data_IF_815068977710
#
_entry.id   IF_815068977710
#
_cell.length_a   1.000
_cell.length_b   1.000
_cell.length_c   1.000
_cell.angle_alpha   90.00
_cell.angle_beta   90.00
_cell.angle_gamma   90.00
#
_symmetry.space_group_name_H-M   'P 1'
#
loop_
_entity.id
_entity.type
_entity.pdbx_description
1 polymer ?
#
# COMPACT_ATOMS: atom_id res chain seq x y z
N UNK A 1 0.22 -6.06 6.24
CA UNK A 1 -0.24 -7.12 5.99
C UNK A 1 -1.80 -7.43 5.78
N UNK A 2 -2.43 -6.34 7.54
CA UNK A 2 -3.16 -6.50 7.71
C UNK A 2 -4.43 -6.19 5.93
N UNK A 3 -4.10 -4.93 5.16
CA UNK A 3 -4.35 -4.24 4.52
C UNK A 3 -4.83 -5.35 3.18
N UNK A 4 -4.06 -6.81 3.08
CA UNK A 4 -3.58 -7.52 1.78
C UNK A 4 -4.88 -8.63 2.33
N UNK A 5 -5.26 -8.62 3.94
CA UNK A 5 -6.04 -9.60 4.35
C UNK A 5 -7.53 -8.86 4.13
N UNK A 6 -7.69 -7.97 4.37
CA UNK A 6 -8.84 -7.40 4.22
C UNK A 6 -9.20 -7.09 2.65
N UNK A 7 -8.07 -7.01 2.12
CA UNK A 7 -8.64 -7.18 0.31
C UNK A 7 -9.05 -8.18 0.12
N UNK A 8 -8.12 -9.31 0.21
CA UNK A 8 -8.84 -11.13 -0.14
C UNK A 8 -10.08 -11.09 0.75
N UNK A 9 -10.55 -11.03 1.37
CA UNK A 9 -11.66 -10.71 2.49
C UNK A 9 -12.84 -9.91 1.74
N UNK A 10 -12.15 -9.21 0.74
CA UNK A 10 -13.22 -8.03 0.15
C UNK A 10 -13.63 -9.09 -1.02
N UNK A 11 -12.88 -9.25 -1.82
CA UNK A 11 -12.55 -9.59 -3.09
C UNK A 11 -13.45 -11.43 -2.83
N UNK A 12 -13.34 -12.26 -2.08
CA UNK A 12 -13.92 -13.23 -1.76
C UNK A 12 -15.65 -13.61 -1.27
N UNK A 13 -15.50 -12.08 -0.68
CA UNK A 13 -17.03 -11.34 -0.24
C UNK A 13 -17.90 -11.63 -1.52
N UNK A 14 -17.03 -10.89 -2.33
CA UNK A 14 -17.79 -10.71 -3.54
C UNK A 14 -17.64 -11.43 -4.92
N UNK A 15 -16.93 -12.35 -4.65
CA UNK A 15 -17.32 -13.19 -5.68
C UNK A 15 -18.18 -14.32 -5.08
N UNK A 16 -18.35 -14.43 -4.03
CA UNK A 16 -19.24 -15.15 -3.93
C UNK A 16 -20.75 -14.66 -4.05
N UNK A 17 -20.83 -13.25 -3.58
CA UNK A 17 -22.60 -12.37 -3.58
C UNK A 17 -22.61 -12.28 -4.83
N UNK A 18 -22.14 -12.11 -5.86
CA UNK A 18 -22.04 -11.72 -7.24
C UNK A 18 -21.82 -12.82 -8.00
N UNK A 19 -21.78 -14.59 -7.72
CA UNK A 19 -21.69 -15.55 -8.70
C UNK A 19 -22.67 -15.62 -9.83
N UNK A 20 -22.36 -15.11 -10.70
CA UNK A 20 -23.50 -15.08 -12.22
C UNK A 20 -24.78 -14.25 -12.14
N UNK A 21 -24.66 -12.93 -11.62
CA UNK A 21 -25.35 -11.83 -11.37
C UNK A 21 -24.51 -10.63 -11.18
N UNK A 22 -25.37 -9.54 -11.55
CA UNK A 22 -25.15 -8.26 -11.47
C UNK A 22 -26.02 -7.63 -10.55
N UNK A 23 -26.68 -7.97 -9.69
CA UNK A 23 -28.05 -6.97 -8.90
C UNK A 23 -27.40 -6.53 -7.48
N UNK A 24 -27.92 -5.68 -6.69
CA UNK A 24 -27.14 -4.99 -5.68
C UNK A 24 -28.16 -5.35 -4.28
N UNK A 25 -28.00 -6.66 -4.51
CA UNK A 25 -28.49 -7.35 -3.05
C UNK A 25 -27.81 -6.37 -2.09
N UNK A 26 -26.75 -5.93 -1.76
CA UNK A 26 -26.19 -5.47 -0.50
C UNK A 26 -25.05 -3.88 -1.10
N UNK A 27 -26.31 -3.25 -1.22
CA UNK A 27 -25.61 -1.97 -1.64
C UNK A 27 -24.55 -1.10 -0.07
N UNK A 28 -25.09 -1.51 1.24
CA UNK A 28 -24.17 -1.61 2.51
C UNK A 28 -22.59 -1.73 2.58
N UNK A 29 -22.92 -2.99 1.61
CA UNK A 29 -21.58 -4.07 1.66
C UNK A 29 -20.70 -3.62 0.75
N UNK A 30 -21.30 -3.12 -0.60
CA UNK A 30 -20.26 -2.17 -1.70
C UNK A 30 -20.27 -0.93 -1.28
N UNK A 31 -20.56 -0.12 -0.21
CA UNK A 31 -20.33 0.95 -0.15
C UNK A 31 -19.28 1.16 0.86
N UNK A 32 -19.14 -0.04 1.56
CA UNK A 32 -17.62 -0.26 2.41
C UNK A 32 -16.88 -1.02 1.66
N UNK A 33 -16.69 -1.91 0.56
CA UNK A 33 -15.82 -2.53 -0.02
C UNK A 33 -15.15 -1.92 -1.22
N UNK A 34 -16.22 -0.96 -1.83
CA UNK A 34 -15.46 0.21 -2.87
C UNK A 34 -14.48 0.98 -2.00
N UNK A 35 -14.88 1.85 -0.82
CA UNK A 35 -13.88 2.67 -0.12
C UNK A 35 -12.67 2.08 0.50
N UNK A 36 -13.03 0.51 0.64
CA UNK A 36 -11.58 -0.35 1.00
C UNK A 36 -10.78 -0.80 0.30
N UNK A 37 -11.64 -0.91 -1.25
CA UNK A 37 -11.20 -1.10 -2.96
C UNK A 37 -9.76 0.02 -3.03
N UNK A 38 -10.81 1.59 -2.35
CA UNK A 38 -9.27 2.32 -3.08
C UNK A 38 -8.28 2.77 -2.77
N UNK A 39 -8.62 2.45 -0.90
CA UNK A 39 -7.69 2.64 0.29
C UNK A 39 -6.76 1.59 0.56
N UNK A 40 -6.94 -0.01 -0.54
CA UNK A 40 -6.31 -0.83 -0.65
C UNK A 40 -4.61 -0.48 -1.77
N UNK A 41 -5.08 0.24 -3.00
CA UNK A 41 -3.98 0.44 -4.22
C UNK A 41 -3.59 1.26 -3.34
N UNK A 42 -3.22 2.14 -2.76
CA UNK A 42 -2.40 3.25 -1.67
C UNK A 42 -1.86 2.60 -0.35
N UNK A 43 -2.48 1.57 0.27
CA UNK A 43 -1.93 0.84 1.28
C UNK A 43 -1.17 -0.21 1.09
N UNK A 44 -1.35 -0.83 0.00
CA UNK A 44 -0.18 -1.96 -0.36
C UNK A 44 1.54 -1.50 -0.88
N UNK A 45 1.32 -0.54 -1.60
CA UNK A 45 2.37 -0.11 -1.86
C UNK A 45 3.52 0.71 -0.85
N UNK A 46 2.60 1.57 0.25
CA UNK A 46 2.98 1.97 1.47
C UNK A 46 3.49 0.48 2.16
N UNK A 47 2.50 0.18 2.58
CA UNK A 47 3.37 -0.94 3.02
C UNK A 47 5.13 -1.84 2.29
N UNK A 48 4.91 -1.73 1.05
CA UNK A 48 6.33 -2.25 0.37
C UNK A 48 7.15 -1.35 1.28
N UNK A 49 6.71 0.30 1.01
CA UNK A 49 7.70 1.65 1.37
C UNK A 49 8.27 1.15 2.63
N UNK A 50 7.14 0.89 3.73
CA UNK A 50 7.51 0.39 5.09
C UNK A 50 8.51 -0.36 5.23
N UNK A 51 8.62 -1.31 4.90
CA UNK A 51 9.61 -3.01 4.44
C UNK A 51 10.50 -2.38 3.98
N UNK A 52 11.05 -1.80 2.80
CA UNK A 52 12.21 -1.00 2.07
C UNK A 52 12.76 -0.45 3.18
N UNK A 53 12.00 0.45 3.66
CA UNK A 53 12.78 1.56 4.68
C UNK A 53 13.16 1.00 5.88
N UNK A 54 12.41 -0.26 6.73
CA UNK A 54 12.78 -0.78 7.75
C UNK A 54 14.55 -1.84 7.11
N UNK A 55 14.42 -2.18 6.11
CA UNK A 55 15.21 -2.80 5.49
C UNK A 55 16.80 -2.02 5.16
N UNK A 56 16.74 -1.01 4.18
CA UNK A 56 17.38 -0.43 4.34
C UNK A 56 18.15 0.59 5.73
N UNK A 57 17.85 0.80 6.63
CA UNK A 57 17.98 1.25 7.89
C UNK A 57 19.11 0.12 8.68
N UNK A 58 18.21 -1.14 8.59
CA UNK A 58 19.36 -2.37 8.62
C UNK A 58 20.71 -2.80 8.34
N UNK A 59 20.00 -2.84 7.01
CA UNK A 59 21.49 -2.82 5.56
C UNK A 59 22.32 -1.71 6.03
N UNK A 60 21.74 0.07 6.84
CA UNK A 60 22.74 0.95 6.67
C UNK A 60 23.68 1.22 7.92
N UNK A 61 22.96 0.73 9.10
CA UNK A 61 23.57 0.93 10.23
C UNK A 61 24.60 -0.12 10.38
N UNK A 62 25.50 0.72 11.02
CA UNK A 62 27.23 0.41 11.29
C UNK A 62 26.86 0.27 12.83
N UNK A 63 26.45 0.91 13.57
CA UNK A 63 26.33 1.11 15.33
C UNK A 63 25.28 -0.02 15.80
N UNK A 64 25.80 -0.68 17.01
CA UNK A 64 24.70 -1.59 17.30
C UNK A 64 23.34 -0.89 18.66
N UNK A 65 23.98 0.57 18.49
CA UNK A 65 22.37 0.77 20.10
C UNK A 65 21.76 1.87 19.00
N UNK A 66 20.78 1.36 18.47
CA UNK A 66 19.22 1.76 18.48
C UNK A 66 18.50 1.96 19.67
N UNK A 67 18.59 3.48 20.03
CA UNK A 67 17.86 4.17 21.18
C UNK A 67 16.16 3.66 21.65
N UNK A 68 15.73 3.49 22.11
CA UNK A 68 14.15 2.82 22.32
C UNK A 68 13.62 4.48 21.97
N UNK A 69 13.62 5.24 22.01
CA UNK A 69 13.40 6.52 21.10
C UNK A 69 13.56 6.96 19.80
N UNK A 70 14.34 6.44 19.01
CA UNK A 70 14.66 6.19 17.74
C UNK A 70 13.56 4.74 17.28
N UNK A 71 13.42 4.06 17.90
CA UNK A 71 12.67 2.60 17.34
C UNK A 71 10.83 3.28 17.65
N UNK A 72 10.37 4.31 18.68
CA UNK A 72 9.38 4.53 18.60
C UNK A 72 8.76 5.12 17.38
N UNK A 73 9.95 6.35 16.99
CA UNK A 73 9.41 7.11 16.38
C UNK A 73 9.66 6.49 14.77
N UNK A 74 10.48 5.88 14.60
CA UNK A 74 10.75 4.46 12.95
C UNK A 74 9.03 4.08 12.65
N UNK A 75 8.58 3.73 14.41
CA UNK A 75 7.45 3.05 14.24
C UNK A 75 6.05 3.25 13.68
N UNK A 76 5.99 5.26 14.74
CA UNK A 76 5.37 6.08 14.22
C UNK A 76 4.98 6.73 12.90
N UNK A 77 6.33 6.67 12.20
CA UNK A 77 5.94 7.07 10.92
C UNK A 77 5.60 5.99 9.99
N UNK A 78 6.29 4.57 10.51
CA UNK A 78 5.30 3.46 9.36
C UNK A 78 3.88 3.20 9.60
N UNK A 79 3.53 3.90 10.71
CA UNK A 79 2.01 4.12 11.01
C UNK A 79 1.39 5.21 10.57
N UNK A 80 1.88 6.06 10.18
CA UNK A 80 1.78 7.47 9.70
C UNK A 80 1.69 7.23 8.39
N UNK A 81 2.60 6.48 7.58
CA UNK A 81 2.35 6.33 6.29
C UNK A 81 1.59 5.26 5.94
N UNK A 82 1.44 3.79 6.53
CA UNK A 82 0.33 2.62 6.50
C UNK A 82 -0.44 2.99 6.84
N UNK A 83 -1.19 3.78 6.99
CA UNK A 83 -2.58 4.05 8.21
C UNK A 83 -3.32 5.16 7.40
N UNK A 84 -2.18 6.29 7.64
CA UNK A 84 -2.59 7.77 7.39
C UNK A 84 -2.93 8.09 5.70
N UNK A 85 -1.67 7.51 4.60
CA UNK A 85 -2.12 8.21 3.41
C UNK A 85 -3.66 7.07 2.47
N UNK A 86 -3.77 5.77 3.14
CA UNK A 86 -4.64 5.43 2.74
C UNK A 86 -5.73 5.84 4.06
N UNK A 87 -5.91 6.60 4.77
CA UNK A 87 -7.50 7.56 5.64
C UNK A 87 -7.65 8.80 4.81
N UNK A 88 -6.48 8.96 4.14
CA UNK A 88 -6.52 10.56 3.51
C UNK A 88 -7.85 10.54 2.01
N UNK A 89 -6.65 8.81 1.66
CA UNK A 89 -7.43 8.85 0.41
C UNK A 89 -8.56 8.32 0.14
N UNK A 90 -9.36 7.91 0.98
CA UNK A 90 -10.38 7.45 1.18
C UNK A 90 -11.55 8.21 0.82
N UNK A 91 -11.16 10.09 1.84
CA UNK A 91 -12.12 11.05 1.80
C UNK A 91 -11.68 11.80 0.28
N UNK A 92 -10.82 11.48 -0.10
CA UNK A 92 -10.59 12.04 -1.24
C UNK A 92 -10.91 12.10 -2.32
N UNK A 93 -11.35 10.39 -2.33
CA UNK A 93 -11.78 9.83 -3.76
C UNK A 93 -13.28 10.78 -3.88
N UNK A 94 -14.15 10.92 -3.05
CA UNK A 94 -15.13 11.73 -3.17
C UNK A 94 -15.54 12.12 -3.94
N UNK A 95 -14.05 13.48 -4.15
CA UNK A 95 -14.19 14.14 -4.99
C UNK A 95 -13.93 14.02 -6.69
N UNK A 96 -13.45 12.98 -6.76
CA UNK A 96 -12.96 12.02 -8.39
C UNK A 96 -14.46 11.41 -9.01
N UNK A 97 -15.63 11.21 -7.85
CA UNK A 97 -16.07 9.88 -7.97
C UNK A 97 -17.65 9.95 -8.73
N UNK A 98 -17.78 9.11 -9.88
CA UNK A 98 -18.42 9.86 -10.92
C UNK A 98 -19.77 8.69 -10.46
N UNK A 99 -19.91 7.63 -10.00
CA UNK A 99 -20.89 7.11 -9.71
C UNK A 99 -21.04 6.24 -8.06
N UNK A 100 -22.11 6.37 -7.57
CA UNK A 100 -21.76 5.23 -6.18
C UNK A 100 -20.87 4.13 -6.08
N UNK A 101 -21.28 3.35 -6.81
CA UNK A 101 -20.07 1.86 -7.02
C UNK A 101 -20.75 1.50 -8.82
N UNK A 102 -20.08 0.53 -9.20
CA UNK A 102 -20.17 -0.07 -10.50
C UNK A 102 -20.44 -1.90 -9.63
N UNK A 103 -21.48 -2.37 -10.46
CA UNK A 103 -21.51 -3.92 -9.98
C UNK A 103 -21.18 -4.62 -11.47
N UNK A 104 -19.88 -5.58 -11.11
CA UNK A 104 -19.74 -6.88 -12.61
C UNK A 104 -19.78 -7.68 -11.79
N UNK A 105 -20.71 -8.56 -12.90
CA UNK A 105 -21.05 -9.95 -12.99
C UNK A 105 -19.29 -10.67 -12.38
N UNK A 106 -19.70 -11.85 -11.50
CA UNK A 106 -18.26 -12.53 -11.17
C UNK A 106 -17.80 -11.42 -10.19
N UNK A 107 -17.22 -10.17 -10.12
CA UNK A 107 -16.90 -9.70 -9.94
C UNK A 107 -16.88 -8.89 -8.36
N UNK A 108 -18.12 -8.54 -8.03
CA UNK A 108 -18.53 -7.80 -7.47
C UNK A 108 -18.73 -6.41 -7.43
N UNK A 109 -18.62 -5.39 -6.18
CA UNK A 109 -18.70 -4.02 -6.31
C UNK A 109 -17.20 -3.44 -6.70
N UNK A 110 -16.96 -2.61 -7.59
CA UNK A 110 -15.86 -1.72 -8.12
C UNK A 110 -15.87 -0.39 -7.44
N UNK A 111 -15.14 0.21 -7.56
CA UNK A 111 -14.97 1.72 -7.01
C UNK A 111 -15.54 2.55 -8.48
N UNK A 112 -16.03 3.31 -8.68
CA UNK A 112 -15.79 4.22 -10.63
C UNK A 112 -15.19 5.36 -9.94
N UNK A 113 -14.27 5.31 -10.79
CA UNK A 113 -13.52 7.10 -10.98
C UNK A 113 -13.96 7.83 -12.16
N UNK A 114 -14.28 8.95 -12.00
CA UNK A 114 -14.39 9.60 -13.29
C UNK A 114 -13.19 10.20 -13.91
N UNK A 115 -12.77 10.12 -15.33
CA UNK A 115 -11.78 10.19 -15.70
C UNK A 115 -11.88 12.08 -16.04
N UNK A 116 -11.00 12.67 -15.56
CA UNK A 116 -11.28 13.83 -14.74
C UNK A 116 -9.50 14.60 -15.15
N UNK A 117 -9.29 15.67 -15.35
CA UNK A 117 -7.51 16.05 -14.69
C UNK A 117 -7.85 16.05 -13.64
N UNK A 118 -8.64 16.34 -12.48
CA UNK A 118 -8.34 16.19 -11.14
C UNK A 118 -8.33 14.25 -11.15
N UNK A 119 -8.58 13.80 -10.94
CA UNK A 119 -8.38 12.10 -10.74
C UNK A 119 -7.16 11.39 -10.88
N UNK A 120 -6.18 12.13 -11.72
CA UNK A 120 -4.73 11.87 -12.48
C UNK A 120 -3.80 12.33 -11.09
N UNK A 121 -3.72 13.33 -10.29
CA UNK A 121 -3.05 13.62 -9.11
C UNK A 121 -3.65 13.05 -7.91
N UNK A 122 -5.22 13.23 -7.95
CA UNK A 122 -5.87 12.51 -6.89
C UNK A 122 -5.69 11.37 -6.68
N UNK A 123 -5.85 10.33 -7.59
CA UNK A 123 -5.91 8.55 -7.36
C UNK A 123 -4.73 8.02 -8.09
N UNK A 124 -4.73 8.55 -9.30
CA UNK A 124 -3.40 7.56 -10.07
C UNK A 124 -2.34 8.14 -9.58
N UNK A 125 -2.09 9.14 -9.60
CA UNK A 125 -0.44 9.30 -8.71
C UNK A 125 0.40 9.27 -7.94
N UNK A 126 -0.65 8.49 -6.56
CA UNK A 126 -0.37 8.08 -5.19
C UNK A 126 0.44 7.19 -5.35
N UNK A 127 -0.45 5.88 -5.67
CA UNK A 127 0.27 4.52 -5.90
C UNK A 127 1.49 4.65 -6.45
N UNK A 128 1.73 4.79 -7.30
CA UNK A 128 2.66 5.66 -8.63
C UNK A 128 4.06 6.19 -7.65
N UNK A 129 3.55 7.25 -7.32
CA UNK A 129 4.85 7.91 -6.35
C UNK A 129 5.23 7.12 -5.46
N UNK A 130 4.46 6.82 -4.22
CA UNK A 130 4.86 5.43 -3.32
C UNK A 130 5.59 4.43 -3.97
N UNK A 131 5.07 3.72 -4.87
CA UNK A 131 5.72 2.73 -5.57
C UNK A 131 7.28 3.02 -6.01
N UNK A 132 7.35 4.27 -6.70
CA UNK A 132 8.75 4.78 -6.90
C UNK A 132 9.94 4.77 -5.90
N UNK A 133 9.11 5.91 -5.09
CA UNK A 133 10.13 5.54 -3.36
C UNK A 133 10.34 4.37 -3.06
N UNK A 134 9.61 3.75 -3.20
CA UNK A 134 9.69 2.00 -2.31
C UNK A 134 11.06 1.49 -3.46
N UNK A 135 10.69 1.67 -4.88
CA UNK A 135 11.78 1.11 -5.54
C UNK A 135 12.96 1.67 -5.25
N UNK A 136 13.37 2.95 -5.23
CA UNK A 136 14.56 3.78 -4.66
C UNK A 136 15.17 2.98 -3.45
N UNK A 137 14.15 3.01 -2.46
CA UNK A 137 14.64 2.30 -1.39
C UNK A 137 15.15 1.12 -1.40
N UNK A 138 14.57 0.19 -1.98
CA UNK A 138 15.02 -0.82 -2.42
C UNK A 138 16.29 -1.05 -2.84
N UNK A 139 16.64 -0.43 -4.13
CA UNK A 139 18.01 0.01 -4.18
C UNK A 139 19.37 -0.30 -4.04
N UNK A 140 18.78 1.25 -2.92
CA UNK A 140 19.94 1.76 -1.87
C UNK A 140 19.96 0.50 -1.08
N UNK A 141 19.12 -0.37 -0.51
CA UNK A 141 19.17 -1.59 0.33
C UNK A 141 20.16 -2.76 -0.33
N UNK A 142 19.74 -3.07 -1.55
CA UNK A 142 20.78 -4.22 -2.22
C UNK A 142 22.24 -3.52 -2.26
N UNK A 143 21.93 -2.19 -2.77
CA UNK A 143 23.98 -1.83 -2.52
C UNK A 143 24.34 -2.20 -1.50
N UNK A 144 23.60 -1.59 -0.39
CA UNK A 144 24.21 -1.26 0.91
C UNK A 144 24.42 -2.85 1.40
N UNK A 145 23.58 -3.71 0.67
CA UNK A 145 23.88 -4.95 1.60
C UNK A 145 24.81 -5.74 0.51
N UNK A 146 25.30 -5.40 -0.96
CA UNK A 146 26.41 -6.23 -1.58
C UNK A 146 27.75 -5.24 -1.40
N UNK A 147 27.59 -4.31 -0.84
CA UNK A 147 29.33 -3.48 -0.76
C UNK A 147 29.82 -4.10 0.93
N UNK A 148 28.55 -4.49 1.67
CA UNK A 148 29.12 -5.11 3.28
C UNK A 148 29.47 -6.57 2.79
N UNK A 149 28.28 -7.27 1.69
CA UNK A 149 29.47 -8.75 1.66
C UNK A 149 30.40 -8.81 1.16
N UNK A 150 30.85 -7.83 0.20
CA UNK A 150 32.06 -7.52 -0.34
C UNK A 150 33.09 -7.36 0.19
N UNK A 151 32.92 -6.34 1.05
CA UNK A 151 34.14 -6.13 2.81
C UNK A 151 33.99 -6.97 3.57
N UNK A 152 32.92 -8.10 3.92
CA UNK A 152 33.05 -9.17 4.25
C UNK A 152 34.12 -10.15 3.82
N UNK A 153 33.75 -10.51 2.79
CA UNK A 153 34.51 -11.39 2.02
C UNK A 153 35.92 -11.12 1.62
N UNK A 154 36.21 -9.65 2.16
CA UNK A 154 37.82 -9.52 1.71
C UNK A 154 38.42 -10.31 3.30
N UNK A 155 37.50 -9.92 4.36
CA UNK A 155 38.49 -10.20 5.13
C UNK A 155 38.36 -11.86 5.99
N UNK A 156 37.44 -12.63 4.29
CA UNK A 156 37.81 -14.65 4.74
C UNK A 156 39.04 -14.49 3.52
N UNK A 157 39.29 -14.44 2.84
CA UNK A 157 40.48 -14.63 1.77
C UNK A 157 41.64 -14.35 2.27
N UNK A 158 42.45 -15.09 2.87
CA UNK A 158 43.99 -14.46 3.71
C UNK A 158 44.66 -14.29 2.00
#
# INVERSE_FOLDING_TARGET
MIWTAIGCLVYFVNSIVWHGNAIDWAPLWCDISTRLIVGLAVAIPAASLCINRRLYKIASVQSVSITRDEKRRAILVDLAIGLGIPALQMPLQFIVQGHRYDIWEDVGCLPTTYNTIPAYPLSFAWPLTISLISAVYCVLTLRSFMIRRAQFNQFLTP
#
